data_IF_006889338697
#
_entry.id   IF_006889338697
#
_cell.length_a   1.000
_cell.length_b   1.000
_cell.length_c   1.000
_cell.angle_alpha   90.00
_cell.angle_beta   90.00
_cell.angle_gamma   90.00
#
_symmetry.space_group_name_H-M   'P 1'
#
loop_
_entity.id
_entity.type
_entity.pdbx_description
1 polymer ?
#
# COMPACT_ATOMS: atom_id res chain seq x y z
N UNK A 1 -3.66 -1.65 -20.72
CA UNK A 1 -3.91 -0.84 -19.37
C UNK A 1 -4.31 0.79 -19.67
N UNK A 2 -5.37 0.87 -19.22
CA UNK A 2 -6.02 2.11 -19.53
C UNK A 2 -5.95 3.33 -19.04
N UNK A 3 -5.45 4.20 -19.90
CA UNK A 3 -4.68 5.23 -19.94
C UNK A 3 -5.19 6.22 -18.76
N UNK A 4 -6.41 6.22 -18.55
CA UNK A 4 -7.40 6.72 -17.58
C UNK A 4 -7.04 6.23 -16.31
N UNK A 5 -6.66 4.64 -15.92
CA UNK A 5 -6.29 4.00 -14.27
C UNK A 5 -5.25 4.46 -13.92
N UNK A 6 -3.82 5.08 -15.08
CA UNK A 6 -2.68 5.89 -14.55
C UNK A 6 -2.66 7.27 -14.24
N UNK A 7 -3.64 7.93 -15.21
CA UNK A 7 -3.87 9.25 -15.09
C UNK A 7 -4.91 9.51 -13.25
N UNK A 8 -5.93 8.91 -13.24
CA UNK A 8 -6.28 8.86 -12.03
C UNK A 8 -5.44 8.32 -10.61
N UNK A 9 -4.39 7.26 -10.86
CA UNK A 9 -3.24 6.90 -10.02
C UNK A 9 -2.47 8.00 -9.64
N UNK A 10 -1.87 8.83 -11.00
CA UNK A 10 -1.35 9.81 -10.51
C UNK A 10 -1.64 11.26 -10.29
N UNK A 11 -3.39 11.44 -10.01
CA UNK A 11 -3.83 12.51 -9.56
C UNK A 11 -3.85 12.31 -8.03
N UNK A 12 -4.30 10.89 -7.68
CA UNK A 12 -4.74 10.50 -6.34
C UNK A 12 -3.41 10.68 -5.37
N UNK A 13 -2.20 9.95 -6.42
CA UNK A 13 -0.67 10.47 -5.57
C UNK A 13 -0.35 11.69 -5.59
N UNK A 14 -0.56 12.69 -6.24
CA UNK A 14 -0.04 14.08 -6.15
C UNK A 14 -1.12 14.78 -5.17
N UNK A 15 -2.41 14.41 -4.99
CA UNK A 15 -3.16 14.88 -4.00
C UNK A 15 -2.96 14.67 -2.75
N UNK A 16 -2.41 13.39 -2.30
CA UNK A 16 -1.73 12.92 -1.24
C UNK A 16 -0.66 13.69 -0.71
N UNK A 17 0.09 14.01 -1.55
CA UNK A 17 1.60 14.79 -1.57
C UNK A 17 1.13 16.14 -1.08
N UNK A 18 0.26 16.56 -1.96
CA UNK A 18 -0.18 18.22 -1.65
C UNK A 18 -1.34 18.35 0.09
N UNK A 19 -1.55 17.48 0.31
CA UNK A 19 -2.49 17.28 1.53
C UNK A 19 -1.54 17.33 2.55
N UNK A 20 -0.75 16.26 2.69
CA UNK A 20 0.67 16.45 3.43
C UNK A 20 1.72 17.61 3.73
N UNK A 21 1.93 18.17 2.73
CA UNK A 21 2.44 19.44 3.24
C UNK A 21 1.91 20.56 3.33
N UNK A 22 0.61 20.48 2.90
CA UNK A 22 0.06 22.00 3.08
C UNK A 22 -1.13 21.38 4.31
N UNK A 23 -1.49 20.72 4.94
CA UNK A 23 -2.46 20.46 5.82
C UNK A 23 -1.46 19.64 7.32
N UNK A 24 -0.90 18.42 6.99
CA UNK A 24 -0.02 17.86 8.10
C UNK A 24 1.49 18.45 8.37
N UNK A 25 1.88 19.43 7.54
CA UNK A 25 3.15 20.00 8.19
C UNK A 25 3.12 20.49 9.53
N UNK A 26 1.37 21.53 9.45
CA UNK A 26 1.81 23.00 10.57
C UNK A 26 1.32 21.40 12.12
N UNK A 27 0.76 20.65 12.05
CA UNK A 27 -0.57 20.52 13.09
C UNK A 27 0.54 18.82 13.74
N UNK A 28 1.44 18.37 13.29
CA UNK A 28 1.83 17.18 13.99
C UNK A 28 2.51 17.07 15.33
N UNK A 29 2.07 16.99 16.09
CA UNK A 29 2.01 16.33 17.68
C UNK A 29 3.14 14.91 17.71
N UNK A 30 3.39 14.47 16.71
CA UNK A 30 4.04 13.22 16.19
C UNK A 30 5.87 13.28 15.62
N UNK A 31 6.31 12.56 15.76
CA UNK A 31 7.74 12.67 15.59
C UNK A 31 7.92 12.33 13.76
N UNK A 32 6.99 11.95 13.92
CA UNK A 32 7.14 11.33 11.87
C UNK A 32 6.69 12.05 11.25
N UNK A 33 6.18 13.25 11.86
CA UNK A 33 5.60 14.28 11.21
C UNK A 33 6.62 15.26 10.31
N UNK A 34 7.89 15.06 11.18
CA UNK A 34 9.08 15.50 10.68
C UNK A 34 9.89 14.98 9.15
N UNK A 35 9.58 13.99 9.07
CA UNK A 35 10.29 13.05 7.75
C UNK A 35 8.74 13.36 6.50
N UNK A 36 9.52 14.00 5.82
CA UNK A 36 8.48 14.02 4.53
C UNK A 36 8.39 13.01 3.63
N UNK A 37 7.24 13.05 3.18
CA UNK A 37 6.72 11.92 2.16
C UNK A 37 6.03 10.51 3.41
N UNK A 38 6.08 10.99 4.60
CA UNK A 38 6.06 9.51 5.58
C UNK A 38 5.09 8.77 5.14
N UNK A 39 3.57 9.64 5.24
CA UNK A 39 2.50 8.45 5.38
C UNK A 39 2.32 7.86 3.44
N UNK A 40 3.04 8.74 2.41
CA UNK A 40 3.10 7.87 1.68
C UNK A 40 4.11 6.71 1.03
N UNK A 41 5.18 6.46 2.00
CA UNK A 41 6.24 5.47 2.08
C UNK A 41 5.70 4.60 2.88
N UNK A 42 4.59 4.95 4.35
CA UNK A 42 4.20 4.04 5.10
C UNK A 42 3.04 2.87 4.45
N UNK A 43 1.92 4.36 3.89
CA UNK A 43 0.70 3.48 3.58
C UNK A 43 1.41 2.22 1.86
N UNK A 44 2.62 3.06 0.93
CA UNK A 44 3.09 2.05 0.11
C UNK A 44 4.01 0.45 1.13
N UNK A 45 4.34 0.86 2.05
CA UNK A 45 4.56 -0.34 2.63
C UNK A 45 3.79 -1.27 2.97
N UNK A 46 2.56 -0.80 3.62
CA UNK A 46 1.68 -1.85 3.98
C UNK A 46 0.90 -2.19 3.26
N UNK A 47 0.57 -1.63 1.58
CA UNK A 47 0.59 -2.28 0.44
C UNK A 47 1.42 -3.77 0.24
N UNK A 48 2.65 -3.30 -0.27
CA UNK A 48 3.39 -4.33 -0.09
C UNK A 48 3.46 -5.46 0.64
N UNK A 49 3.41 -5.18 2.02
CA UNK A 49 3.12 -5.70 3.15
C UNK A 49 2.36 -6.74 3.20
N UNK A 50 0.71 -6.80 2.65
CA UNK A 50 -0.46 -7.17 2.67
C UNK A 50 -0.07 -8.07 1.37
N UNK A 51 0.15 -7.30 0.43
CA UNK A 51 0.66 -8.20 -0.97
C UNK A 51 1.56 -10.00 -0.68
N UNK A 52 2.61 -9.47 0.53
CA UNK A 52 3.25 -10.82 0.71
C UNK A 52 2.70 -11.22 1.67
N UNK A 53 2.02 -10.80 2.54
CA UNK A 53 1.08 -11.54 3.57
C UNK A 53 -0.11 -12.72 2.83
N UNK A 54 -0.43 -11.96 2.00
CA UNK A 54 -1.83 -12.57 1.01
C UNK A 54 -1.08 -13.48 0.67
N UNK A 55 -0.03 -13.58 0.42
CA UNK A 55 0.98 -15.03 -1.02
C UNK A 55 1.10 -15.59 0.26
N UNK A 56 2.02 -15.29 1.19
CA UNK A 56 2.32 -16.27 2.69
C UNK A 56 1.14 -17.11 3.02
N UNK A 57 0.10 -16.75 3.49
CA UNK A 57 -1.05 -17.28 3.73
C UNK A 57 -1.38 -18.09 2.99
N UNK A 58 -1.55 -17.53 1.60
CA UNK A 58 -2.49 -18.59 0.65
C UNK A 58 -1.31 -19.52 0.02
N UNK A 59 0.07 -19.58 0.47
CA UNK A 59 0.85 -20.55 0.19
C UNK A 59 1.20 -21.65 0.62
N UNK A 60 1.18 -21.22 2.39
CA UNK A 60 1.40 -21.74 3.62
C UNK A 60 -0.05 -22.50 4.52
N UNK A 61 -1.08 -22.14 3.90
CA UNK A 61 -1.90 -22.30 5.00
C UNK A 61 -3.53 -22.38 3.73
N UNK A 62 -3.52 -22.09 2.92
CA UNK A 62 -4.73 -22.38 2.14
C UNK A 62 -4.31 -23.14 1.00
N UNK A 63 -3.49 -23.53 0.04
CA UNK A 63 -3.16 -24.57 -0.28
C UNK A 63 -3.02 -26.04 -0.15
N UNK A 64 -4.24 -26.59 -0.50
CA UNK A 64 -4.57 -27.79 0.08
C UNK A 64 -3.73 -28.76 -1.18
N UNK A 65 -2.78 -29.69 0.03
CA UNK A 65 -2.47 -30.74 -1.46
C UNK A 65 -3.26 -31.11 -2.24
N UNK A 66 -2.88 -31.52 -3.18
CA UNK A 66 -3.70 -31.67 -4.74
C UNK A 66 -4.05 -33.73 -4.54
N UNK A 67 -3.75 -34.47 -3.59
CA UNK A 67 -3.90 -35.87 -3.72
C UNK A 67 -5.15 -36.20 -3.70
N UNK A 68 -6.30 -35.34 -3.88
CA UNK A 68 -7.85 -35.18 -4.49
C UNK A 68 -8.34 -36.11 -5.49
N UNK A 69 -7.48 -35.60 -6.39
CA UNK A 69 -7.49 -36.24 -7.30
C UNK A 69 -7.12 -37.59 -7.95
N UNK A 70 -6.01 -37.82 -7.61
CA UNK A 70 -5.35 -39.51 -7.62
C UNK A 70 -6.10 -40.76 -6.90
N UNK A 71 -7.20 -39.97 -6.06
CA UNK A 71 -7.90 -41.55 -5.75
C UNK A 71 -9.46 -41.34 -6.30
#
# INVERSE_FOLDING_TARGET
>A
MNRTLWFLFWAVFGASLVLEFTVLAGEGHHWWNSIPVFYGIFGFLCCVGIIFAAKFIGTHFLNRDLDYYDR
#
